data_IF_873273242168
#
_entry.id   IF_873273242168
#
_cell.length_a   1.000
_cell.length_b   1.000
_cell.length_c   1.000
_cell.angle_alpha   90.00
_cell.angle_beta   90.00
_cell.angle_gamma   90.00
#
_symmetry.space_group_name_H-M   'P 1'
#
loop_
_entity.id
_entity.type
_entity.pdbx_description
1 polymer ?
#
# COMPACT_ATOMS: atom_id res chain seq x y z
N UNK A 1 -24.65 -7.96 -13.57
CA UNK A 1 -22.99 -8.53 -14.13
C UNK A 1 -21.90 -7.84 -12.75
N UNK A 2 -21.27 -8.76 -12.19
CA UNK A 2 -20.07 -8.34 -11.48
C UNK A 2 -18.90 -7.46 -12.64
N UNK A 3 -18.56 -6.12 -12.67
CA UNK A 3 -17.49 -5.64 -12.45
C UNK A 3 -16.42 -6.45 -11.83
N UNK A 4 -15.99 -7.22 -12.44
CA UNK A 4 -14.35 -7.36 -12.04
C UNK A 4 -13.48 -6.79 -12.04
N UNK A 5 -12.58 -6.12 -11.34
CA UNK A 5 -11.28 -5.62 -11.84
C UNK A 5 -10.80 -5.69 -12.83
N UNK A 6 -10.13 -4.87 -14.04
CA UNK A 6 -9.64 -5.38 -15.09
C UNK A 6 -8.00 -6.45 -15.12
N UNK A 7 -7.56 -6.27 -13.47
CA UNK A 7 -6.20 -6.62 -13.47
C UNK A 7 -6.73 -8.01 -12.14
N UNK A 8 -7.96 -8.44 -11.99
CA UNK A 8 -8.34 -9.42 -11.59
C UNK A 8 -7.49 -10.66 -11.77
N UNK A 9 -7.65 -11.07 -13.24
CA UNK A 9 -6.87 -11.95 -13.85
C UNK A 9 -5.78 -12.12 -14.03
N UNK A 10 -4.45 -11.22 -13.37
CA UNK A 10 -3.48 -11.59 -13.77
C UNK A 10 -2.40 -13.18 -13.63
N UNK A 11 -1.78 -12.84 -14.30
CA UNK A 11 -1.27 -14.27 -14.15
C UNK A 11 -0.56 -14.94 -12.91
N UNK A 12 -0.72 -15.94 -12.35
CA UNK A 12 -1.42 -16.17 -10.72
C UNK A 12 0.29 -16.43 -10.36
N UNK A 13 1.16 -16.32 -10.34
CA UNK A 13 2.58 -17.24 -9.57
C UNK A 13 4.04 -16.48 -10.57
N UNK A 14 5.03 -16.50 -9.52
CA UNK A 14 6.07 -15.94 -10.30
C UNK A 14 6.72 -17.52 -11.61
N UNK A 15 7.75 -16.73 -12.01
CA UNK A 15 8.65 -17.85 -12.99
C UNK A 15 10.04 -17.80 -13.19
N UNK A 16 10.23 -18.78 -13.90
CA UNK A 16 11.79 -18.63 -13.81
C UNK A 16 12.66 -18.95 -12.61
N UNK A 17 13.58 -18.13 -12.19
CA UNK A 17 14.36 -18.15 -10.91
C UNK A 17 13.59 -17.83 -9.82
N UNK A 18 12.67 -17.07 -10.14
CA UNK A 18 11.70 -16.22 -8.97
C UNK A 18 10.70 -18.11 -8.59
N UNK A 19 10.35 -18.20 -9.79
CA UNK A 19 9.59 -19.69 -8.71
C UNK A 19 10.15 -20.55 -8.12
N UNK A 20 11.53 -20.52 -7.97
CA UNK A 20 12.74 -21.38 -8.10
C UNK A 20 12.38 -21.21 -6.34
N UNK A 21 13.08 -19.74 -6.10
CA UNK A 21 13.05 -19.14 -5.13
C UNK A 21 11.72 -18.92 -3.80
N UNK A 22 10.93 -19.13 -4.41
CA UNK A 22 9.38 -19.36 -3.99
C UNK A 22 8.90 -20.75 -3.33
N UNK A 23 9.67 -21.52 -3.80
CA UNK A 23 9.45 -23.04 -3.85
C UNK A 23 10.41 -23.23 -2.49
N UNK A 24 11.63 -22.94 -2.83
CA UNK A 24 12.19 -22.97 -1.48
C UNK A 24 11.80 -22.07 -0.10
N UNK A 25 11.40 -20.85 -0.23
CA UNK A 25 10.89 -19.92 0.93
C UNK A 25 9.35 -20.05 1.15
N UNK A 26 8.76 -21.44 0.74
CA UNK A 26 7.43 -21.80 0.51
C UNK A 26 7.05 -22.73 2.34
N UNK A 27 7.93 -22.76 2.70
CA UNK A 27 8.07 -23.53 3.95
C UNK A 27 7.45 -22.57 5.32
N UNK A 28 6.63 -23.04 6.12
CA UNK A 28 6.72 -22.13 7.52
C UNK A 28 7.71 -21.32 8.40
N UNK A 29 7.56 -20.15 8.43
CA UNK A 29 8.65 -19.79 9.27
C UNK A 29 7.85 -18.46 9.62
N UNK A 30 8.35 -18.03 10.80
CA UNK A 30 7.79 -16.66 11.91
C UNK A 30 8.15 -15.34 11.15
N UNK A 31 8.90 -14.63 10.20
CA UNK A 31 8.44 -14.36 9.44
C UNK A 31 7.67 -14.86 7.68
N UNK A 32 6.69 -14.32 7.95
CA UNK A 32 5.48 -14.09 6.29
C UNK A 32 6.16 -12.78 5.29
N UNK A 33 5.96 -13.28 4.40
CA UNK A 33 6.10 -12.32 3.77
C UNK A 33 4.85 -12.41 2.15
N UNK A 34 3.79 -11.63 2.81
CA UNK A 34 2.64 -11.56 1.76
C UNK A 34 3.29 -10.68 0.88
N UNK A 35 3.23 -11.56 -0.72
CA UNK A 35 4.05 -11.00 -2.10
C UNK A 35 3.03 -11.41 -3.08
N UNK A 36 2.84 -10.07 -4.11
CA UNK A 36 2.48 -10.14 -5.12
C UNK A 36 4.05 -10.45 -5.82
N UNK A 37 4.00 -11.42 -7.06
CA UNK A 37 5.07 -11.53 -7.98
C UNK A 37 5.92 -10.50 -8.65
N UNK A 38 4.56 -9.60 -9.51
CA UNK A 38 5.17 -8.59 -9.95
C UNK A 38 4.75 -7.05 -9.05
N UNK A 39 5.24 -7.58 -7.81
CA UNK A 39 5.47 -6.04 -7.24
C UNK A 39 6.83 -5.64 -6.78
N UNK A 40 7.04 -4.41 -7.06
CA UNK A 40 8.50 -3.77 -6.92
C UNK A 40 8.68 -3.69 -5.69
N UNK A 41 7.54 -3.42 -5.18
CA UNK A 41 7.77 -3.14 -3.49
C UNK A 41 8.09 -3.81 -2.64
N UNK A 42 7.54 -5.33 -2.91
CA UNK A 42 7.39 -6.64 -2.36
C UNK A 42 8.84 -6.60 -2.83
N UNK A 43 9.61 -6.80 -3.94
CA UNK A 43 10.82 -7.31 -4.66
C UNK A 43 11.81 -6.29 -3.64
N UNK A 44 11.47 -5.12 -3.19
CA UNK A 44 12.96 -4.66 -2.49
C UNK A 44 12.72 -5.12 -1.05
N UNK A 45 11.66 -5.86 -0.47
CA UNK A 45 11.89 -6.42 0.76
C UNK A 45 12.22 -8.02 0.82
N UNK A 46 12.02 -8.69 -0.33
CA UNK A 46 12.75 -9.94 -0.38
C UNK A 46 14.16 -9.77 -0.82
N UNK A 47 14.86 -8.53 -1.18
CA UNK A 47 16.24 -8.45 -1.71
C UNK A 47 17.01 -8.61 -0.02
N UNK A 48 16.47 -7.86 0.51
CA UNK A 48 16.77 -7.31 1.66
C UNK A 48 17.07 -8.86 2.74
N UNK A 49 15.81 -9.88 2.52
CA UNK A 49 15.66 -11.12 2.97
C UNK A 49 16.37 -11.92 2.81
N UNK A 50 16.75 -11.97 1.79
CA UNK A 50 17.64 -12.78 1.38
C UNK A 50 19.23 -12.60 1.34
N UNK A 51 19.67 -11.22 0.71
CA UNK A 51 20.84 -10.71 1.00
C UNK A 51 21.58 -10.84 2.43
N UNK A 52 19.94 -11.04 3.25
CA UNK A 52 20.78 -10.76 4.78
C UNK A 52 20.46 -12.20 5.31
N UNK A 53 19.89 -13.28 4.67
CA UNK A 53 19.80 -14.52 5.07
C UNK A 53 19.00 -14.58 5.84
N UNK A 54 17.70 -13.45 5.92
CA UNK A 54 16.87 -13.38 7.11
C UNK A 54 16.00 -14.73 6.25
N UNK A 55 15.46 -15.92 7.60
CA UNK A 55 14.80 -16.92 7.14
C UNK A 55 12.99 -16.63 6.75
N UNK A 56 12.48 -16.73 5.80
CA UNK A 56 11.17 -16.39 5.56
C UNK A 56 10.35 -17.34 4.98
N UNK A 57 8.99 -17.32 4.88
CA UNK A 57 7.97 -17.90 4.15
C UNK A 57 7.56 -17.04 3.23
N UNK A 58 7.47 -17.49 1.87
CA UNK A 58 6.91 -16.50 1.09
C UNK A 58 5.38 -16.78 0.77
N UNK A 59 4.45 -16.16 1.14
CA UNK A 59 3.44 -16.60 0.26
C UNK A 59 2.49 -15.34 -0.86
N UNK A 60 2.34 -16.07 -1.89
CA UNK A 60 2.25 -15.37 -2.99
C UNK A 60 0.43 -15.07 -2.75
N UNK A 61 0.10 -13.71 -3.20
CA UNK A 61 -1.19 -13.19 -3.11
C UNK A 61 -1.30 -12.62 -3.52
N UNK A 62 -2.99 -12.63 -4.35
CA UNK A 62 -3.40 -11.97 -5.38
C UNK A 62 -3.98 -11.18 -5.05
N UNK A 63 -3.75 -9.26 -5.16
CA UNK A 63 -4.15 -7.99 -4.69
C UNK A 63 -5.52 -7.58 -4.68
N UNK A 64 -6.33 -8.69 -5.51
CA UNK A 64 -7.79 -8.80 -6.15
C UNK A 64 -8.41 -9.82 -5.73
N UNK A 65 -8.14 -10.89 -4.71
CA UNK A 65 -8.39 -11.76 -4.45
C UNK A 65 -7.70 -12.05 -3.21
N UNK A 66 -8.17 -11.06 -2.09
CA UNK A 66 -7.21 -11.04 -1.04
C UNK A 66 -7.73 -12.46 0.05
N UNK A 67 -6.71 -13.13 0.49
CA UNK A 67 -7.25 -14.39 1.52
C UNK A 67 -7.41 -13.48 2.66
N UNK A 68 -8.58 -14.25 3.79
CA UNK A 68 -8.58 -13.17 4.71
C UNK A 68 -7.47 -13.81 6.20
N UNK A 69 -6.26 -14.39 6.20
CA UNK A 69 -5.21 -14.03 6.59
C UNK A 69 -4.36 -12.89 6.96
N UNK A 70 -4.54 -12.51 4.95
CA UNK A 70 -4.30 -10.72 5.11
C UNK A 70 -4.73 -9.85 5.70
N UNK A 71 -6.27 -9.94 5.42
CA UNK A 71 -7.00 -8.61 6.01
C UNK A 71 -6.36 -8.60 7.59
N UNK A 72 -7.03 -9.66 8.19
CA UNK A 72 -6.20 -9.78 9.60
C UNK A 72 -5.17 -8.75 9.69
N UNK A 73 -3.65 -9.24 9.23
CA UNK A 73 -2.66 -8.72 9.21
C UNK A 73 -2.86 -7.19 8.86
N UNK A 74 -3.86 -6.49 8.51
CA UNK A 74 -4.01 -5.04 8.42
C UNK A 74 -3.18 -4.38 7.58
N UNK A 75 -2.58 -4.38 6.18
CA UNK A 75 -1.38 -3.53 5.40
C UNK A 75 -2.28 -2.47 4.96
N UNK A 76 -3.49 -1.27 5.38
CA UNK A 76 -3.89 -0.50 5.74
C UNK A 76 -3.04 0.42 6.53
N UNK A 77 -2.73 0.25 7.77
CA UNK A 77 -2.69 1.28 8.87
C UNK A 77 -1.75 2.29 8.70
N UNK A 78 -0.64 2.04 7.40
CA UNK A 78 0.04 3.70 7.58
C UNK A 78 -0.45 4.45 6.84
N UNK A 79 -0.99 3.99 5.77
CA UNK A 79 -2.42 5.03 5.21
C UNK A 79 -3.25 5.75 5.79
N UNK A 80 -3.95 4.83 6.72
CA UNK A 80 -5.48 5.27 7.72
C UNK A 80 -4.44 6.59 8.88
N UNK A 81 -3.39 6.41 9.01
CA UNK A 81 -3.14 7.51 9.74
C UNK A 81 -2.72 8.67 8.92
N UNK A 82 -2.70 8.55 8.38
CA UNK A 82 -2.23 9.65 7.29
C UNK A 82 -3.35 10.68 6.07
N UNK A 83 -4.69 10.02 6.49
CA UNK A 83 -5.74 10.72 6.32
C UNK A 83 -6.00 12.08 6.28
N UNK A 84 -5.50 12.46 7.44
CA UNK A 84 -4.88 14.14 7.58
C UNK A 84 -4.61 15.16 6.35
N UNK A 85 -4.01 14.55 5.25
CA UNK A 85 -3.57 14.68 4.07
C UNK A 85 -4.62 15.65 3.52
N UNK A 86 -6.20 14.21 3.32
CA UNK A 86 -6.85 15.36 2.21
C UNK A 86 -7.73 16.43 3.43
N UNK A 87 -7.89 16.18 4.77
CA UNK A 87 -8.45 17.41 5.66
C UNK A 87 -7.44 18.46 5.14
N UNK A 88 -6.13 18.40 5.04
CA UNK A 88 -5.52 19.79 4.74
C UNK A 88 -5.53 19.91 3.47
N UNK A 89 -5.88 18.97 1.92
CA UNK A 89 -5.48 19.66 0.56
C UNK A 89 -6.45 19.77 0.35
N UNK A 90 -7.92 18.42 0.77
CA UNK A 90 -9.29 18.43 0.09
C UNK A 90 -10.53 18.69 0.81
N UNK A 91 -10.26 19.13 1.53
CA UNK A 91 -11.52 19.45 3.03
C UNK A 91 -11.88 18.59 3.47
N UNK A 92 -11.03 17.04 3.55
CA UNK A 92 -11.42 16.30 3.84
C UNK A 92 -11.88 14.90 3.44
N UNK A 93 -12.69 14.21 3.72
CA UNK A 93 -12.97 12.74 3.56
C UNK A 93 -14.66 12.90 3.69
N UNK A 94 -14.76 13.08 4.48
CA UNK A 94 -16.36 13.49 5.24
C UNK A 94 -16.76 12.25 5.98
N UNK A 95 -15.40 11.46 6.64
CA UNK A 95 -15.52 10.90 7.30
C UNK A 95 -16.57 10.65 8.89
N UNK A 96 -16.48 12.27 9.17
CA UNK A 96 -18.05 12.77 10.36
C UNK A 96 -19.69 12.02 9.56
N UNK A 97 -19.54 11.89 7.92
CA UNK A 97 -20.79 11.46 7.90
C UNK A 97 -20.96 10.65 7.67
N UNK A 98 -20.36 9.23 8.10
CA UNK A 98 -20.11 7.88 8.31
C UNK A 98 -21.15 7.33 9.29
N UNK A 99 -21.91 8.30 10.04
CA UNK A 99 -22.70 7.77 11.13
C UNK A 99 -21.96 7.08 12.46
N UNK A 100 -22.46 5.56 12.85
CA UNK A 100 -22.11 4.31 13.59
C UNK A 100 -20.59 4.18 13.26
N UNK A 101 -20.52 3.97 11.69
CA UNK A 101 -19.09 3.26 11.08
C UNK A 101 -17.96 4.30 11.39
N UNK A 102 -18.45 5.30 11.79
CA UNK A 102 -17.07 7.00 12.31
C UNK A 102 -16.68 5.92 13.65
N UNK A 103 -17.59 5.86 14.42
CA UNK A 103 -17.25 5.01 15.84
C UNK A 103 -16.08 3.78 15.84
N UNK A 104 -16.55 2.95 15.04
CA UNK A 104 -15.75 1.84 14.58
C UNK A 104 -14.25 1.98 14.00
N UNK A 105 -13.98 3.35 13.27
CA UNK A 105 -13.19 3.51 12.10
C UNK A 105 -12.50 3.79 13.24
N UNK A 106 -12.30 5.42 14.27
CA UNK A 106 -12.04 5.83 15.41
C UNK A 106 -10.78 4.69 16.15
N UNK A 107 -12.04 3.69 16.77
CA UNK A 107 -11.67 2.75 17.53
C UNK A 107 -10.62 2.16 16.93
N UNK A 108 -11.07 1.35 15.76
CA UNK A 108 -9.65 0.66 14.96
C UNK A 108 -8.13 1.88 14.35
N UNK A 109 -8.08 2.83 14.07
CA UNK A 109 -7.17 4.07 14.08
C UNK A 109 -6.35 3.48 15.57
N UNK A 110 -7.45 4.32 16.75
CA UNK A 110 -6.70 4.10 17.38
C UNK A 110 -5.93 2.62 18.10
N UNK A 111 -6.44 1.90 18.03
CA UNK A 111 -6.29 0.35 18.03
C UNK A 111 -4.84 -0.22 17.28
N UNK A 112 -4.66 0.84 15.92
CA UNK A 112 -3.50 1.08 14.74
C UNK A 112 -2.09 1.73 15.78
N UNK A 113 -2.74 3.19 15.95
CA UNK A 113 -1.69 4.80 16.59
C UNK A 113 -0.43 3.36 17.15
N UNK A 114 -1.43 2.83 18.50
CA UNK A 114 -0.76 2.35 19.70
C UNK A 114 -0.04 1.11 19.32
N UNK A 115 -0.02 0.65 18.41
CA UNK A 115 1.13 -0.32 17.53
C UNK A 115 2.22 0.03 17.50
N UNK A 116 3.46 -0.69 17.86
CA UNK A 116 5.13 0.02 18.62
C UNK A 116 5.67 -0.45 17.07
N UNK A 117 5.48 -1.36 15.49
CA UNK A 117 5.54 -1.61 14.31
C UNK A 117 5.08 -0.06 13.48
N UNK A 118 4.29 0.24 13.84
CA UNK A 118 3.34 1.33 13.21
C UNK A 118 4.50 2.92 14.15
N UNK A 119 4.50 2.74 15.21
CA UNK A 119 4.96 3.94 15.92
C UNK A 119 6.62 4.12 15.27
N UNK A 120 7.14 2.80 15.23
CA UNK A 120 8.42 2.65 14.73
C UNK A 120 8.83 3.01 13.00
N UNK A 121 7.65 3.16 12.54
CA UNK A 121 7.68 3.49 11.10
C UNK A 121 7.00 4.69 10.32
N UNK A 122 6.50 5.51 11.53
CA UNK A 122 6.20 6.31 10.87
C UNK A 122 7.09 7.69 11.53
N UNK A 123 7.19 8.61 10.68
CA UNK A 123 7.89 9.83 11.06
C UNK A 123 7.37 10.84 11.54
N UNK A 124 7.37 11.93 11.89
CA UNK A 124 6.68 13.14 12.60
C UNK A 124 5.92 13.56 11.46
N UNK A 125 4.40 14.01 11.82
CA UNK A 125 3.75 14.94 10.84
C UNK A 125 4.53 15.86 10.07
N UNK A 126 5.03 16.85 10.61
CA UNK A 126 5.83 18.36 9.89
C UNK A 126 6.22 17.80 8.79
N UNK A 127 7.30 16.62 8.87
CA UNK A 127 8.19 16.16 7.67
C UNK A 127 7.46 15.75 6.38
N UNK A 128 6.57 15.27 6.87
CA UNK A 128 5.51 14.52 5.21
C UNK A 128 5.13 15.55 4.53
N UNK A 129 4.28 16.55 5.20
CA UNK A 129 3.47 17.85 4.47
C UNK A 129 4.44 18.83 3.59
N UNK A 130 5.80 19.12 3.69
CA UNK A 130 6.49 19.68 2.21
C UNK A 130 6.38 18.36 1.01
N UNK A 131 6.19 17.23 1.39
CA UNK A 131 6.12 16.66 0.50
C UNK A 131 5.16 15.74 -0.48
N UNK A 132 4.07 16.42 0.33
CA UNK A 132 2.86 16.15 -0.52
C UNK A 132 2.47 17.18 -1.12
N UNK A 133 2.79 18.72 -0.32
CA UNK A 133 2.48 19.90 -1.37
C UNK A 133 3.50 19.57 -2.46
N UNK A 134 4.28 19.33 -2.50
CA UNK A 134 5.59 19.42 -3.56
C UNK A 134 5.03 18.47 -4.64
N UNK A 135 4.26 17.24 -4.24
CA UNK A 135 3.93 16.16 -4.97
C UNK A 135 2.14 16.79 -5.80
N UNK A 136 1.64 17.74 -4.94
CA UNK A 136 0.03 18.09 -5.32
C UNK A 136 0.55 19.23 -6.38
N UNK A 137 2.03 20.19 -6.14
CA UNK A 137 2.08 20.92 -7.15
C UNK A 137 2.84 20.27 -8.35
N UNK A 138 3.63 19.47 -8.70
CA UNK A 138 4.21 19.05 -9.52
C UNK A 138 2.93 17.66 -10.77
N UNK A 139 2.30 17.47 -10.21
CA UNK A 139 0.92 17.30 -10.64
C UNK A 139 0.03 18.57 -11.18
N UNK A 140 0.33 18.91 -10.79
CA UNK A 140 -0.61 20.71 -11.33
C UNK A 140 -0.13 21.00 -12.49
N UNK A 141 1.32 21.27 -12.39
CA UNK A 141 2.03 22.13 -13.14
C UNK A 141 2.33 20.93 -14.68
N UNK A 142 2.07 19.54 -14.59
CA UNK A 142 2.32 18.45 -15.42
C UNK A 142 0.78 18.74 -16.08
N UNK A 143 -0.53 18.91 -15.83
CA UNK A 143 -1.39 19.23 -16.67
C UNK A 143 -1.51 20.09 -16.92
N UNK A 144 -0.97 21.13 -16.24
CA UNK A 144 -0.89 22.41 -16.98
C UNK A 144 0.15 22.55 -18.39
N UNK A 145 1.14 21.92 -18.48
CA UNK A 145 2.11 21.96 -19.27
C UNK A 145 1.61 21.00 -20.91
N UNK A 146 0.55 20.04 -20.46
CA UNK A 146 -0.04 19.09 -20.80
C UNK A 146 -1.09 19.87 -21.88
N UNK A 147 -2.04 20.64 -20.73
CA UNK A 147 -3.37 21.45 -21.67
C UNK A 147 -2.45 22.64 -22.81
N UNK A 148 -1.43 22.79 -22.15
CA UNK A 148 -0.83 24.46 -22.98
C UNK A 148 -0.42 24.15 -24.34
N UNK A 149 0.50 22.61 -24.25
CA UNK A 149 0.73 21.36 -25.90
C UNK A 149 -0.20 21.61 -26.32
N UNK A 150 -1.50 20.97 -26.23
CA UNK A 150 -2.90 20.35 -26.91
C UNK A 150 -3.61 21.32 -27.47
N UNK A 151 -3.14 23.05 -26.58
CA UNK A 151 -4.00 24.45 -27.01
C UNK A 151 -3.01 24.63 -28.33
N UNK A 152 -1.69 24.70 -28.43
CA UNK A 152 -0.42 24.96 -29.43
C UNK A 152 -0.73 24.25 -30.61
N UNK A 153 -1.47 22.54 -30.49
CA UNK A 153 -1.03 22.09 -31.35
C UNK A 153 -2.36 21.40 -32.02
N UNK A 154 -3.22 22.40 -32.25
CA UNK A 154 -4.71 22.75 -32.72
C UNK A 154 -4.97 24.39 -33.72
#
# INVERSE_FOLDING_TARGET
MTNSHPDADLFPHATGFAAQMVEEHSKEEPVKLYAGWFCPFVQRVLLILLEKNIPFQYIEVNPYHKPASLLKLNPRAPWALRIWVFDYFKGGLHIEELGDMRDRWEKWVDAIEERKSIQMSLSETKYYLPIYQRRGYEIISDLRGSLSRSLKNK
#
